data_IF_252186467884
#
_entry.id   IF_252186467884
#
_cell.length_a   1.000
_cell.length_b   1.000
_cell.length_c   1.000
_cell.angle_alpha   90.00
_cell.angle_beta   90.00
_cell.angle_gamma   90.00
#
_symmetry.space_group_name_H-M   'P 1'
#
loop_
_entity.id
_entity.type
_entity.pdbx_description
1 polymer ?
#
# COMPACT_ATOMS: atom_id res chain seq x y z
N UNK A 1 1.68 -0.35 9.73
CA UNK A 1 2.26 1.26 10.18
C UNK A 1 3.99 0.09 10.69
N UNK A 2 4.64 0.96 10.34
CA UNK A 2 6.01 -0.07 11.21
C UNK A 2 7.20 1.01 11.36
N UNK A 3 8.30 1.12 12.32
CA UNK A 3 9.06 1.64 12.05
C UNK A 3 10.12 2.71 10.98
N UNK A 4 10.35 3.39 11.08
CA UNK A 4 11.41 4.12 10.04
C UNK A 4 13.12 3.05 9.72
N UNK A 5 12.72 2.60 8.53
CA UNK A 5 14.31 1.64 7.88
C UNK A 5 14.83 2.99 7.43
N UNK A 6 16.40 3.20 7.50
CA UNK A 6 17.46 3.59 6.71
C UNK A 6 18.48 3.02 6.40
N UNK A 7 18.77 3.18 5.61
CA UNK A 7 21.03 2.12 5.21
C UNK A 7 21.94 3.69 5.03
N UNK A 8 22.90 3.05 6.00
CA UNK A 8 24.24 3.47 6.03
C UNK A 8 25.33 2.77 6.11
N UNK A 9 26.35 2.96 5.09
CA UNK A 9 27.70 2.72 4.83
C UNK A 9 28.60 3.72 5.57
N UNK A 10 29.63 3.23 5.89
CA UNK A 10 31.01 4.01 6.57
C UNK A 10 31.04 3.79 8.10
N UNK A 11 31.34 4.83 8.69
CA UNK A 11 32.14 4.86 9.98
C UNK A 11 31.55 4.52 11.02
N UNK A 12 31.60 3.98 12.32
CA UNK A 12 30.95 4.10 13.34
C UNK A 12 29.98 5.17 14.02
N UNK A 13 31.03 6.14 13.69
CA UNK A 13 30.30 7.62 13.76
C UNK A 13 29.26 7.78 13.00
N UNK A 14 29.38 7.58 11.90
CA UNK A 14 27.93 7.49 10.52
C UNK A 14 26.92 6.72 11.12
N UNK A 15 27.13 5.37 11.47
CA UNK A 15 26.28 4.15 11.87
C UNK A 15 25.59 5.33 13.38
N UNK A 16 26.25 5.60 14.38
CA UNK A 16 25.23 6.52 15.55
C UNK A 16 24.34 7.52 14.49
N UNK A 17 24.96 8.26 14.00
CA UNK A 17 24.30 9.26 13.57
C UNK A 17 22.70 8.95 12.58
N UNK A 18 23.30 7.81 11.91
CA UNK A 18 21.55 7.38 11.18
C UNK A 18 20.60 7.18 12.03
N UNK A 19 21.48 6.26 13.28
CA UNK A 19 20.77 5.82 14.15
C UNK A 19 20.06 6.60 14.50
N UNK A 20 20.09 7.76 15.44
CA UNK A 20 19.96 8.94 15.95
C UNK A 20 18.81 10.01 15.11
N UNK A 21 19.26 9.64 13.83
CA UNK A 21 17.96 10.65 12.93
C UNK A 21 16.66 9.80 12.95
N UNK A 22 16.84 8.58 12.40
CA UNK A 22 15.82 7.57 12.56
C UNK A 22 14.95 7.93 13.56
N UNK A 23 15.69 7.59 15.05
CA UNK A 23 14.89 7.73 16.17
C UNK A 23 14.16 9.09 15.96
N UNK A 24 14.84 10.33 15.93
CA UNK A 24 14.12 11.26 15.42
C UNK A 24 13.17 11.43 14.40
N UNK A 25 13.20 10.63 13.17
CA UNK A 25 12.08 10.65 12.38
C UNK A 25 11.10 9.39 13.09
N UNK A 26 11.56 8.63 13.99
CA UNK A 26 10.14 7.75 14.43
C UNK A 26 9.32 8.91 15.45
N UNK A 27 10.02 9.60 16.36
CA UNK A 27 9.21 10.83 16.87
C UNK A 27 8.29 10.98 16.28
N UNK A 28 8.80 12.16 15.19
CA UNK A 28 7.77 12.77 14.45
C UNK A 28 6.46 12.01 14.09
N UNK A 29 6.65 10.81 13.20
CA UNK A 29 5.77 9.98 12.39
C UNK A 29 4.75 9.07 13.71
N UNK A 30 5.29 8.90 15.03
CA UNK A 30 4.31 8.66 16.14
C UNK A 30 3.12 9.71 16.25
N UNK A 31 3.82 10.89 16.52
CA UNK A 31 3.05 12.40 16.94
C UNK A 31 2.27 12.35 16.11
N UNK A 32 2.00 11.95 14.76
CA UNK A 32 1.43 12.31 13.53
C UNK A 32 0.19 11.20 13.62
N UNK A 33 0.26 9.88 13.97
CA UNK A 33 -0.46 9.15 14.29
C UNK A 33 -1.07 8.35 15.17
N UNK A 34 -0.47 9.72 16.62
CA UNK A 34 -1.46 9.94 17.87
C UNK A 34 -2.52 10.98 17.42
N UNK A 35 -1.69 12.02 17.18
CA UNK A 35 -3.17 13.36 16.36
C UNK A 35 -4.04 12.52 15.42
N UNK A 36 -3.85 11.55 14.55
CA UNK A 36 -5.00 10.98 13.72
C UNK A 36 -5.71 10.07 14.58
N UNK A 37 -4.90 9.09 14.98
CA UNK A 37 -5.90 8.07 16.02
C UNK A 37 -6.66 8.50 17.14
N UNK A 38 -6.08 9.27 17.93
CA UNK A 38 -6.37 9.41 19.51
C UNK A 38 -5.64 8.49 20.49
N UNK A 39 -4.55 7.55 19.94
CA UNK A 39 -4.12 6.81 20.53
C UNK A 39 -3.06 7.48 21.86
N UNK A 40 -2.74 6.54 22.79
CA UNK A 40 -1.64 7.62 23.41
C UNK A 40 0.01 7.16 22.08
N UNK A 41 0.96 7.51 22.69
CA UNK A 41 2.30 7.54 22.46
C UNK A 41 2.95 6.51 22.07
N UNK A 42 2.67 5.62 23.61
CA UNK A 42 3.34 3.75 23.23
C UNK A 42 2.70 3.09 22.55
N UNK A 43 0.91 3.34 22.93
CA UNK A 43 0.46 2.25 21.61
C UNK A 43 0.92 2.19 20.38
N UNK A 44 1.23 3.52 20.13
CA UNK A 44 1.63 3.60 18.42
C UNK A 44 2.99 3.12 17.97
N UNK A 45 3.59 3.42 19.26
CA UNK A 45 5.53 3.18 18.96
C UNK A 45 5.65 1.71 18.90
N UNK A 46 4.79 0.98 20.09
CA UNK A 46 4.65 -0.71 19.91
C UNK A 46 3.96 -1.39 18.76
N UNK A 47 2.95 -0.64 17.92
CA UNK A 47 2.66 -1.30 16.85
C UNK A 47 3.34 -0.70 15.66
N UNK A 48 4.09 -0.11 15.86
CA UNK A 48 5.62 0.46 14.65
C UNK A 48 6.08 -0.52 14.83
N UNK A 49 7.04 -0.71 15.83
CA UNK A 49 8.20 -1.53 16.48
C UNK A 49 7.58 -3.04 15.87
N UNK A 50 6.36 -3.53 16.57
CA UNK A 50 5.58 -5.19 16.06
C UNK A 50 5.63 -4.78 14.50
N UNK A 51 5.60 -4.11 13.36
CA UNK A 51 5.13 -4.29 12.39
C UNK A 51 4.11 -4.55 12.27
N UNK A 52 3.29 -3.80 12.22
CA UNK A 52 1.59 -4.00 12.44
C UNK A 52 0.68 -4.04 10.93
N UNK A 53 0.32 -4.99 10.23
CA UNK A 53 -0.60 -5.14 9.60
C UNK A 53 -1.94 -5.02 9.86
N UNK A 54 -2.88 -4.61 8.71
CA UNK A 54 -4.19 -4.16 8.90
C UNK A 54 -4.89 -4.42 8.04
N UNK A 55 -6.29 -4.90 8.06
CA UNK A 55 -7.10 -4.99 7.30
C UNK A 55 -8.17 -3.66 7.15
N UNK A 56 -9.07 -3.11 6.21
CA UNK A 56 -10.04 -2.16 5.92
C UNK A 56 -10.34 -1.70 7.40
N UNK A 57 -11.29 -2.89 7.67
CA UNK A 57 -11.81 -2.45 8.99
C UNK A 57 -10.74 -2.16 10.30
N UNK A 58 -10.02 -2.93 10.48
CA UNK A 58 -8.93 -2.46 11.63
C UNK A 58 -8.18 -1.11 11.51
N UNK A 59 -7.95 -0.85 10.25
CA UNK A 59 -7.37 0.73 10.19
C UNK A 59 -8.59 1.52 10.59
N UNK A 60 -9.69 1.34 9.95
CA UNK A 60 -10.99 2.05 10.71
C UNK A 60 -11.27 2.25 12.40
N UNK A 61 -11.63 0.94 12.84
CA UNK A 61 -11.32 0.55 14.17
C UNK A 61 -10.02 0.98 14.93
N UNK A 62 -9.04 1.53 14.43
CA UNK A 62 -7.71 2.13 14.85
C UNK A 62 -7.81 3.47 14.71
N UNK A 63 -8.56 3.96 14.30
CA UNK A 63 -8.55 5.18 13.98
C UNK A 63 -7.47 5.62 13.02
N UNK A 64 -7.16 5.06 12.01
CA UNK A 64 -6.28 4.89 10.66
C UNK A 64 -6.83 6.03 9.73
N UNK A 65 -8.14 5.55 9.63
CA UNK A 65 -8.89 5.46 8.37
C UNK A 65 -10.71 6.14 8.68
N UNK A 66 -10.90 7.54 7.93
CA UNK A 66 -12.47 7.60 8.67
C UNK A 66 -13.78 7.10 7.92
N UNK A 67 -13.34 7.00 7.10
CA UNK A 67 -14.69 5.88 5.90
C UNK A 67 -13.91 4.75 5.32
N UNK A 68 -14.50 3.91 5.68
CA UNK A 68 -14.31 2.16 4.45
C UNK A 68 -15.24 2.71 3.11
N UNK A 69 -14.42 2.37 2.23
CA UNK A 69 -15.47 2.41 0.93
C UNK A 69 -15.72 1.38 0.60
N UNK A 70 -16.59 1.00 -0.57
CA UNK A 70 -16.67 -0.68 -1.79
C UNK A 70 -15.12 -1.16 -2.05
N UNK A 71 -15.25 -2.34 -2.41
CA UNK A 71 -14.05 -2.61 -3.30
C UNK A 71 -14.25 -1.89 -4.66
N UNK A 72 -13.56 -0.79 -5.25
CA UNK A 72 -13.00 -0.02 -6.24
C UNK A 72 -12.26 -1.67 -7.54
N UNK A 73 -12.95 -2.09 -8.06
CA UNK A 73 -12.50 -3.01 -9.17
C UNK A 73 -11.64 -2.00 -10.15
N UNK A 74 -10.34 -1.48 -9.65
CA UNK A 74 -9.91 -0.61 -10.32
C UNK A 74 -8.49 -1.77 -10.95
N UNK A 75 -8.97 -2.36 -11.96
CA UNK A 75 -8.57 -2.79 -13.19
C UNK A 75 -6.74 -1.93 -13.06
N UNK A 76 -5.63 -2.95 -12.59
CA UNK A 76 -4.34 -1.73 -13.81
C UNK A 76 -4.06 -2.30 -15.02
N UNK A 77 -5.05 -1.31 -15.64
CA UNK A 77 -4.95 -0.81 -16.55
C UNK A 77 -5.59 0.91 -16.83
N UNK A 78 -3.82 1.72 -16.63
CA UNK A 78 -4.73 3.03 -17.25
C UNK A 78 -4.45 3.00 -18.59
N UNK A 79 -5.77 3.94 -18.85
CA UNK A 79 -6.14 4.15 -20.48
C UNK A 79 -5.11 5.04 -20.74
N UNK A 80 -4.07 4.69 -20.85
CA UNK A 80 -2.92 5.45 -21.18
C UNK A 80 -3.26 6.09 -22.94
N UNK A 81 -3.77 7.47 -23.14
CA UNK A 81 -3.74 8.09 -24.08
C UNK A 81 -2.52 8.40 -24.61
N UNK A 82 -1.86 7.18 -25.75
CA UNK A 82 -1.20 6.99 -26.57
C UNK A 82 -0.91 8.48 -27.81
N UNK A 83 -2.42 8.92 -27.84
CA UNK A 83 -2.57 10.13 -28.93
C UNK A 83 -1.87 11.51 -28.77
N UNK A 84 -1.39 11.38 -27.48
CA UNK A 84 -0.78 12.51 -26.45
C UNK A 84 0.67 12.58 -26.77
N UNK A 85 1.18 11.80 -28.04
CA UNK A 85 2.81 11.24 -28.02
C UNK A 85 2.70 11.36 -29.57
N UNK A 86 3.79 12.36 -29.84
CA UNK A 86 4.11 13.00 -31.04
C UNK A 86 4.84 11.25 -31.95
N UNK A 87 5.30 10.47 -31.78
CA UNK A 87 5.77 9.68 -32.23
C UNK A 87 5.21 8.09 -31.06
N UNK A 88 3.89 7.92 -30.76
CA UNK A 88 3.07 7.10 -30.62
C UNK A 88 3.26 5.55 -31.18
N UNK A 89 3.81 4.24 -31.04
CA UNK A 89 3.54 3.19 -31.61
C UNK A 89 2.08 3.43 -32.07
N UNK A 90 1.99 2.93 -33.71
CA UNK A 90 0.66 2.83 -34.52
C UNK A 90 -0.19 1.49 -34.07
N UNK A 91 0.67 0.79 -33.70
CA UNK A 91 -0.34 -0.40 -32.80
C UNK A 91 -0.97 -0.18 -31.33
N UNK A 92 -0.87 1.21 -30.63
CA UNK A 92 -0.93 1.50 -29.93
C UNK A 92 -2.26 2.88 -29.65
N UNK A 93 -2.02 3.44 -30.73
CA UNK A 93 -3.09 4.54 -31.11
C UNK A 93 -4.34 4.14 -31.90
N UNK A 94 -4.78 2.65 -32.08
CA UNK A 94 -5.62 2.10 -32.61
C UNK A 94 -6.86 1.77 -31.48
N UNK A 95 -6.54 1.84 -30.34
CA UNK A 95 -8.31 2.21 -29.40
C UNK A 95 -8.84 0.71 -29.18
N UNK A 96 -7.80 -0.16 -29.70
CA UNK A 96 -8.37 -1.80 -29.15
C UNK A 96 -7.73 -2.44 -28.62
N UNK A 97 -7.56 -3.07 -27.56
CA UNK A 97 -6.37 -4.00 -27.18
C UNK A 97 -7.64 -5.19 -27.87
N UNK A 98 -6.63 -6.63 -27.92
CA UNK A 98 -7.64 -7.55 -27.82
C UNK A 98 -8.51 -7.77 -26.81
N UNK A 99 -9.46 -8.00 -26.69
CA UNK A 99 -10.41 -8.49 -25.70
C UNK A 99 -9.64 -9.64 -24.65
N UNK A 100 -8.96 -9.52 -23.86
CA UNK A 100 -8.77 -10.64 -22.94
C UNK A 100 -9.99 -11.35 -22.63
N UNK A 101 -10.01 -13.02 -23.20
CA UNK A 101 -11.13 -13.42 -23.07
C UNK A 101 -11.57 -13.80 -21.75
N UNK A 102 -12.35 -13.03 -21.75
CA UNK A 102 -13.36 -13.26 -20.11
C UNK A 102 -13.66 -14.57 -19.91
N UNK A 103 -13.38 -15.62 -20.25
CA UNK A 103 -14.04 -16.69 -20.29
C UNK A 103 -12.75 -17.49 -19.13
N UNK A 104 -11.19 -17.13 -19.33
CA UNK A 104 -10.26 -17.45 -18.58
C UNK A 104 -10.66 -16.89 -17.21
N UNK A 105 -10.79 -15.47 -17.08
CA UNK A 105 -10.70 -14.81 -15.78
C UNK A 105 -12.32 -15.13 -15.16
N UNK A 106 -13.62 -15.91 -15.47
CA UNK A 106 -14.34 -16.74 -15.25
C UNK A 106 -14.10 -18.02 -14.37
N UNK A 107 -13.31 -18.76 -15.02
CA UNK A 107 -12.50 -19.88 -14.71
C UNK A 107 -12.03 -19.88 -13.41
N UNK A 108 -11.07 -18.60 -13.11
CA UNK A 108 -10.16 -18.37 -12.14
C UNK A 108 -11.44 -17.98 -11.41
N UNK A 109 -12.19 -16.91 -11.32
CA UNK A 109 -13.23 -16.26 -10.42
C UNK A 109 -14.27 -17.32 -9.79
N UNK A 110 -14.50 -18.58 -10.59
CA UNK A 110 -15.62 -19.89 -10.01
C UNK A 110 -14.53 -20.90 -9.32
N UNK A 111 -13.36 -20.90 -9.66
CA UNK A 111 -12.35 -21.95 -9.06
C UNK A 111 -12.01 -21.79 -7.46
N UNK A 112 -12.19 -20.00 -7.58
CA UNK A 112 -11.77 -19.32 -5.69
C UNK A 112 -13.57 -19.30 -5.18
N UNK A 113 -14.07 -19.93 -5.80
CA UNK A 113 -15.45 -19.67 -5.05
C UNK A 113 -15.94 -21.38 -4.30
N UNK A 114 -15.68 -22.22 -5.54
CA UNK A 114 -15.79 -23.75 -4.53
C UNK A 114 -14.50 -23.74 -3.51
N UNK A 115 -13.44 -23.56 -3.52
CA UNK A 115 -12.30 -23.49 -2.76
C UNK A 115 -12.53 -23.09 -0.75
N UNK A 116 -13.65 -22.21 -1.23
CA UNK A 116 -14.48 -21.37 0.07
C UNK A 116 -15.47 -22.20 0.63
N UNK A 117 -15.83 -23.03 0.28
CA UNK A 117 -17.12 -24.19 0.69
C UNK A 117 -17.35 -25.49 0.96
N UNK A 118 -15.24 -25.76 0.76
CA UNK A 118 -15.36 -27.20 1.68
C UNK A 118 -13.70 -26.94 2.58
N UNK A 119 -13.89 -26.38 3.48
CA UNK A 119 -13.03 -25.89 4.70
C UNK A 119 -13.91 -25.64 5.77
#
# INVERSE_FOLDING_TARGET
IHDPVGWQDGSAEDMRKTADLLDQVKSVIVDTYVKRTGKVESTIAEMMAAETWMTATEAYQHGFADVITDEQRIAASYNFDWTKFKHAPQALTGGARPRRDMAEVRLVAQSNRIAKLGG
#
